data_IF_659260644953
#
_entry.id   IF_659260644953
#
_cell.length_a   1.000
_cell.length_b   1.000
_cell.length_c   1.000
_cell.angle_alpha   90.00
_cell.angle_beta   90.00
_cell.angle_gamma   90.00
#
_symmetry.space_group_name_H-M   'P 1'
#
loop_
_entity.id
_entity.type
_entity.pdbx_description
1 polymer ?
#
# COMPACT_ATOMS: atom_id res chain seq x y z
N UNK A 1 -4.61 -24.95 10.99
CA UNK A 1 -3.76 -24.40 12.07
C UNK A 1 -4.14 -23.58 13.54
N UNK A 2 -4.31 -23.44 14.47
CA UNK A 2 -4.56 -22.89 15.40
C UNK A 2 -4.55 -21.43 15.60
N UNK A 3 -5.80 -20.84 16.19
CA UNK A 3 -5.88 -19.26 16.37
C UNK A 3 -4.41 -18.91 16.84
N UNK A 4 -3.77 -19.67 17.78
CA UNK A 4 -2.59 -18.73 18.74
C UNK A 4 -1.07 -18.80 17.25
N UNK A 5 -1.10 -19.83 16.68
CA UNK A 5 -0.17 -19.58 15.56
C UNK A 5 -0.46 -19.14 14.67
N UNK A 6 -1.62 -18.42 14.34
CA UNK A 6 -1.94 -17.47 13.18
C UNK A 6 -1.25 -15.45 13.45
N UNK A 7 -1.89 -15.96 14.94
CA UNK A 7 -1.51 -14.50 15.74
C UNK A 7 -0.23 -14.37 15.87
N UNK A 8 0.98 -15.45 15.66
CA UNK A 8 2.56 -14.97 14.97
C UNK A 8 2.44 -13.90 13.56
N UNK A 9 1.61 -13.44 13.40
CA UNK A 9 1.74 -12.75 11.41
C UNK A 9 2.27 -11.36 12.53
N UNK A 10 1.33 -11.23 14.10
CA UNK A 10 1.82 -9.74 14.44
C UNK A 10 2.98 -9.94 15.21
N UNK A 11 3.38 -10.56 15.83
CA UNK A 11 4.43 -10.23 17.14
C UNK A 11 5.46 -11.48 16.53
N UNK A 12 5.54 -12.53 16.08
CA UNK A 12 6.31 -13.51 15.39
C UNK A 12 7.71 -12.60 15.03
N UNK A 13 8.47 -13.81 15.13
CA UNK A 13 9.68 -13.51 14.39
C UNK A 13 9.64 -14.46 13.09
N UNK A 14 10.52 -14.01 12.42
CA UNK A 14 10.99 -14.36 11.00
C UNK A 14 10.87 -15.95 10.36
N UNK A 15 10.72 -16.52 11.69
CA UNK A 15 11.21 -17.82 11.81
C UNK A 15 9.82 -18.60 11.81
N UNK A 16 8.99 -18.17 12.80
CA UNK A 16 7.55 -18.54 12.81
C UNK A 16 6.80 -17.84 11.78
N UNK A 17 6.74 -16.73 10.97
CA UNK A 17 6.43 -16.57 9.86
C UNK A 17 6.38 -17.46 8.72
N UNK A 18 7.88 -18.34 8.52
CA UNK A 18 8.47 -19.10 7.85
C UNK A 18 7.60 -20.53 7.56
N UNK A 19 7.73 -20.46 9.42
CA UNK A 19 6.69 -21.77 9.82
C UNK A 19 5.53 -21.81 9.66
N UNK A 20 4.56 -20.67 9.69
CA UNK A 20 3.04 -20.77 9.43
C UNK A 20 3.09 -20.70 7.83
N UNK A 21 3.78 -20.00 6.60
CA UNK A 21 3.57 -19.90 5.68
C UNK A 21 3.79 -21.37 4.99
N UNK A 22 4.55 -22.36 5.58
CA UNK A 22 4.82 -23.52 5.19
C UNK A 22 3.79 -25.01 5.50
N UNK A 23 2.79 -24.35 6.81
CA UNK A 23 1.39 -25.21 6.93
C UNK A 23 0.35 -24.51 6.99
N UNK A 24 0.13 -22.81 6.48
CA UNK A 24 -1.05 -22.53 6.72
C UNK A 24 -1.69 -22.74 4.94
N UNK A 25 -3.09 -22.63 5.13
CA UNK A 25 -3.71 -22.95 3.66
C UNK A 25 -4.33 -20.99 3.26
N UNK A 26 -4.52 -20.98 2.28
CA UNK A 26 -5.14 -19.41 1.48
C UNK A 26 -6.35 -18.56 2.55
N UNK A 27 -7.14 -19.88 3.09
CA UNK A 27 -8.45 -19.49 3.65
C UNK A 27 -8.01 -19.28 4.92
N UNK A 28 -7.27 -19.63 5.89
CA UNK A 28 -7.54 -19.56 7.00
C UNK A 28 -6.35 -18.13 7.11
N UNK A 29 -5.52 -17.84 6.55
CA UNK A 29 -4.64 -16.75 6.58
C UNK A 29 -6.04 -15.50 6.50
N UNK A 30 -6.77 -15.70 4.83
CA UNK A 30 -7.70 -14.81 4.57
C UNK A 30 -8.56 -14.31 5.82
N UNK A 31 -9.16 -15.51 6.32
CA UNK A 31 -10.08 -15.36 7.49
C UNK A 31 -9.85 -14.45 8.46
N UNK A 32 -8.34 -15.13 8.96
CA UNK A 32 -7.82 -14.05 9.82
C UNK A 32 -7.38 -12.71 9.52
N UNK A 33 -6.68 -12.54 8.09
CA UNK A 33 -6.40 -11.24 8.29
C UNK A 33 -8.08 -10.19 8.02
N UNK A 34 -9.12 -10.81 7.33
CA UNK A 34 -10.84 -10.23 7.53
C UNK A 34 -11.09 -9.68 8.97
N UNK A 35 -10.93 -10.87 10.15
CA UNK A 35 -11.05 -10.92 11.26
C UNK A 35 -10.43 -10.24 12.33
N UNK A 36 -9.32 -9.80 12.28
CA UNK A 36 -8.06 -9.27 13.37
C UNK A 36 -8.39 -8.42 13.67
N UNK A 37 -8.04 -8.25 15.42
CA UNK A 37 -8.22 -6.83 16.11
C UNK A 37 -7.50 -5.82 15.52
N UNK A 38 -7.91 -4.85 15.57
CA UNK A 38 -7.25 -2.99 15.29
C UNK A 38 -6.66 -2.30 16.45
N UNK A 39 -5.35 -1.88 16.10
CA UNK A 39 -4.85 -0.87 16.82
C UNK A 39 -5.57 0.16 17.41
N UNK A 40 -5.63 0.66 18.71
CA UNK A 40 -6.64 2.08 19.13
C UNK A 40 -5.93 3.06 17.96
N UNK A 41 -6.97 3.72 17.66
CA UNK A 41 -6.83 4.75 16.72
C UNK A 41 -7.61 6.47 16.87
N UNK A 42 -6.64 7.21 17.21
CA UNK A 42 -7.08 8.17 18.05
C UNK A 42 -6.94 9.91 16.56
N UNK A 43 -8.15 10.28 16.46
CA UNK A 43 -8.28 11.79 15.87
C UNK A 43 -7.82 12.91 16.40
N UNK A 44 -7.18 13.21 15.20
CA UNK A 44 -6.11 14.99 15.65
C UNK A 44 -6.78 16.05 14.55
N UNK A 45 -6.98 17.03 14.99
CA UNK A 45 -7.43 17.91 14.00
C UNK A 45 -7.01 19.23 14.38
N UNK A 46 -6.61 19.78 13.26
CA UNK A 46 -6.23 21.06 12.87
C UNK A 46 -7.01 21.87 11.73
N UNK A 47 -7.18 23.23 12.35
CA UNK A 47 -8.14 23.83 11.33
C UNK A 47 -7.68 24.92 10.61
N UNK A 48 -8.60 24.50 9.47
CA UNK A 48 -7.31 25.21 8.12
C UNK A 48 -8.92 25.63 7.15
N UNK A 49 -8.31 25.66 5.45
CA UNK A 49 -9.14 25.35 4.53
C UNK A 49 -10.10 24.19 4.57
N UNK A 50 -11.45 24.08 4.69
CA UNK A 50 -12.30 22.61 4.56
C UNK A 50 -12.13 22.09 3.16
N UNK A 51 -11.96 23.29 1.87
CA UNK A 51 -12.33 22.86 0.20
C UNK A 51 -11.69 21.07 0.35
N UNK A 52 -10.63 21.54 0.88
CA UNK A 52 -9.61 20.22 0.58
C UNK A 52 -9.12 19.70 2.31
N UNK A 53 -9.35 18.79 2.24
CA UNK A 53 -9.06 18.26 3.55
C UNK A 53 -7.51 17.28 3.09
N UNK A 54 -6.25 17.12 4.88
CA UNK A 54 -6.10 16.55 4.32
C UNK A 54 -5.85 15.49 5.46
N UNK A 55 -5.81 14.25 5.22
CA UNK A 55 -5.51 12.99 6.11
C UNK A 55 -4.69 12.35 6.02
N UNK A 56 -3.56 12.36 7.44
CA UNK A 56 -2.63 12.01 7.73
C UNK A 56 -2.28 10.75 8.79
N UNK A 57 -2.29 9.62 8.26
CA UNK A 57 -1.75 8.67 9.09
C UNK A 57 -0.51 8.54 10.01
N UNK A 58 -0.34 8.66 11.33
CA UNK A 58 1.22 8.80 12.11
C UNK A 58 1.15 7.83 12.98
N UNK A 59 2.39 7.27 13.91
CA UNK A 59 2.72 6.54 14.83
C UNK A 59 2.58 7.55 15.80
N UNK A 60 2.72 8.76 15.88
CA UNK A 60 3.13 9.85 17.31
C UNK A 60 2.74 11.43 16.38
N UNK A 61 1.77 11.79 16.55
CA UNK A 61 1.37 13.32 16.42
C UNK A 61 1.96 14.48 16.90
N UNK A 62 2.90 13.82 17.65
CA UNK A 62 3.47 15.04 18.25
C UNK A 62 5.21 14.62 17.85
N UNK A 63 5.54 13.98 16.91
CA UNK A 63 6.43 13.47 16.43
C UNK A 63 7.27 14.29 15.26
N UNK A 64 8.00 14.25 15.27
CA UNK A 64 9.12 14.81 14.00
C UNK A 64 8.77 14.73 12.95
N UNK A 65 8.24 13.77 12.13
CA UNK A 65 7.45 13.24 10.71
C UNK A 65 6.07 14.11 10.87
N UNK A 66 5.11 13.86 11.98
CA UNK A 66 3.72 14.67 11.96
C UNK A 66 4.35 16.08 12.01
N UNK A 67 5.15 16.43 13.08
CA UNK A 67 4.98 18.23 12.52
C UNK A 67 6.11 18.56 11.78
N UNK A 68 6.66 17.64 10.92
CA UNK A 68 6.98 18.37 9.23
C UNK A 68 6.20 18.31 8.30
N UNK A 69 5.01 17.17 8.33
CA UNK A 69 3.81 16.84 7.55
C UNK A 69 3.05 18.50 7.87
N UNK A 70 2.70 18.57 8.84
CA UNK A 70 2.03 19.97 9.49
C UNK A 70 2.32 21.09 8.80
N UNK A 71 3.63 21.22 8.34
CA UNK A 71 4.22 22.58 8.29
C UNK A 71 4.26 22.46 6.41
N UNK A 72 4.62 21.75 5.73
CA UNK A 72 4.66 21.02 4.59
C UNK A 72 2.74 21.31 4.01
N UNK A 73 1.67 20.93 4.90
CA UNK A 73 0.45 21.68 4.72
C UNK A 73 -0.60 22.43 5.49
N UNK A 74 0.39 23.48 5.80
CA UNK A 74 -0.11 24.68 6.18
C UNK A 74 -0.97 25.60 6.06
N UNK A 75 -2.15 25.72 6.00
CA UNK A 75 -3.40 26.14 5.44
C UNK A 75 -4.85 25.52 5.34
N UNK A 76 -4.36 23.92 5.04
CA UNK A 76 -5.16 23.37 4.73
C UNK A 76 -5.88 22.01 6.04
N UNK A 77 -6.87 22.30 5.99
CA UNK A 77 -7.44 20.93 7.56
C UNK A 77 -6.81 20.17 6.99
N UNK A 78 -6.00 20.13 8.37
CA UNK A 78 -5.29 18.47 8.73
C UNK A 78 -6.24 17.80 10.12
N UNK A 79 -6.04 16.44 9.17
CA UNK A 79 -6.56 15.47 10.28
C UNK A 79 -5.96 14.34 10.77
N UNK A 80 -4.88 14.77 11.61
CA UNK A 80 -3.89 13.30 11.55
C UNK A 80 -4.43 12.25 12.12
N UNK A 81 -4.43 11.03 12.08
CA UNK A 81 -5.20 9.67 11.98
C UNK A 81 -3.82 9.10 13.04
N UNK A 82 -3.96 9.15 14.83
CA UNK A 82 -2.41 8.34 14.93
C UNK A 82 -3.16 6.67 15.72
N UNK A 83 -2.07 6.13 15.27
CA UNK A 83 -2.01 4.42 15.48
C UNK A 83 -0.56 4.06 15.20
N UNK A 84 -0.21 3.14 16.33
CA UNK A 84 0.99 2.56 16.19
C UNK A 84 0.73 1.38 17.26
N UNK A 85 2.02 0.19 16.94
CA UNK A 85 2.00 -0.92 17.26
C UNK A 85 2.09 -2.21 16.12
N UNK A 86 2.07 -3.53 16.94
CA UNK A 86 2.03 -4.64 15.77
C UNK A 86 0.64 -4.79 15.02
N UNK A 87 -0.42 -4.23 15.76
CA UNK A 87 -1.60 -4.22 14.97
C UNK A 87 -2.06 -2.87 14.07
N UNK A 88 -0.78 -1.93 13.80
CA UNK A 88 -1.19 -0.91 12.99
C UNK A 88 -1.80 -1.02 11.64
N UNK A 89 -2.58 -0.66 11.14
CA UNK A 89 -3.15 -0.61 9.68
C UNK A 89 -3.56 0.56 8.90
N UNK A 90 -3.00 1.17 7.76
CA UNK A 90 -2.59 1.73 7.41
C UNK A 90 -4.09 2.24 6.73
N UNK A 91 -4.70 1.28 5.66
CA UNK A 91 -6.08 1.57 5.21
C UNK A 91 -7.37 1.66 6.22
N UNK A 92 -7.15 1.40 7.79
CA UNK A 92 -7.78 1.48 8.39
C UNK A 92 -8.05 3.15 8.80
N UNK A 93 -6.78 3.23 9.61
CA UNK A 93 -6.25 4.85 9.50
C UNK A 93 -6.28 5.88 8.59
N UNK A 94 -6.24 5.51 7.11
CA UNK A 94 -6.99 6.25 5.93
C UNK A 94 -8.96 6.03 6.23
N UNK A 95 -9.32 5.10 6.19
CA UNK A 95 -10.44 5.17 5.94
C UNK A 95 -11.30 5.80 6.91
N UNK A 96 -10.90 5.89 8.65
CA UNK A 96 -11.48 6.65 9.08
C UNK A 96 -10.95 8.05 9.66
N UNK A 97 -10.13 8.71 9.08
CA UNK A 97 -9.85 9.90 8.45
C UNK A 97 -10.78 10.88 7.17
N UNK A 98 -10.65 9.23 6.56
CA UNK A 98 -11.68 9.91 5.10
C UNK A 98 -13.05 10.35 6.06
N UNK A 99 -13.58 9.27 6.55
CA UNK A 99 -14.78 9.19 7.24
C UNK A 99 -15.09 10.26 8.00
N UNK A 100 -14.07 10.80 8.33
CA UNK A 100 -14.10 11.79 9.71
C UNK A 100 -14.32 13.30 9.08
N UNK A 101 -13.52 13.49 7.92
CA UNK A 101 -13.88 14.31 6.90
C UNK A 101 -14.96 14.70 6.46
N UNK A 102 -16.07 13.72 6.23
CA UNK A 102 -16.70 14.13 5.61
C UNK A 102 -18.27 14.97 6.21
N UNK A 103 -17.83 15.30 7.20
CA UNK A 103 -18.55 16.51 8.01
C UNK A 103 -17.73 17.53 7.47
N UNK A 104 -17.00 18.02 7.29
CA UNK A 104 -16.52 18.96 6.77
C UNK A 104 -17.14 19.45 5.40
N UNK A 105 -17.87 18.49 4.41
CA UNK A 105 -18.06 18.75 2.99
C UNK A 105 -17.00 18.51 2.16
N UNK A 106 -15.70 18.22 2.16
CA UNK A 106 -14.77 18.34 1.39
C UNK A 106 -15.16 18.10 0.01
N UNK A 107 -14.47 18.94 -1.38
CA UNK A 107 -14.77 18.66 -2.55
C UNK A 107 -13.49 17.71 -2.74
N UNK A 108 -12.64 17.53 -1.66
CA UNK A 108 -11.30 16.55 -2.59
C UNK A 108 -10.70 16.26 -1.04
N UNK A 109 -10.23 14.97 -0.51
CA UNK A 109 -9.21 14.72 0.18
C UNK A 109 -7.76 13.66 0.28
N UNK A 110 -6.85 15.12 0.41
CA UNK A 110 -5.51 14.25 0.17
C UNK A 110 -5.18 13.64 0.99
N UNK A 111 -5.16 12.38 0.68
CA UNK A 111 -4.14 11.18 1.52
C UNK A 111 -2.76 11.20 1.55
N UNK A 112 -1.68 11.29 2.93
CA UNK A 112 -0.50 11.49 2.37
C UNK A 112 0.12 10.76 3.60
N UNK A 113 0.83 10.02 3.71
CA UNK A 113 2.31 10.13 4.40
C UNK A 113 2.66 10.93 5.21
N UNK A 114 2.84 10.52 6.69
CA UNK A 114 3.52 11.26 7.54
C UNK A 114 5.12 11.27 7.25
N UNK A 115 6.00 10.66 6.23
CA UNK A 115 7.17 11.09 6.31
C UNK A 115 7.52 12.35 5.02
N UNK A 116 6.13 12.83 4.64
CA UNK A 116 6.22 14.24 3.40
C UNK A 116 7.68 15.06 4.09
N UNK A 117 8.31 15.55 3.28
CA UNK A 117 9.23 16.72 3.44
C UNK A 117 9.04 17.78 2.19
N UNK A 118 8.23 17.62 0.85
CA UNK A 118 7.69 18.95 0.49
C UNK A 118 7.11 18.62 -0.70
N UNK A 119 6.02 19.94 -1.14
CA UNK A 119 4.91 19.21 -2.32
C UNK A 119 5.15 20.81 -3.17
N UNK A 120 5.13 19.84 -4.36
CA UNK A 120 5.66 20.96 -5.02
C UNK A 120 4.53 21.32 -6.68
N UNK A 121 3.77 22.60 -7.10
CA UNK A 121 2.78 22.50 -7.74
C UNK A 121 1.47 22.98 -7.19
N UNK A 122 0.73 23.72 -7.51
CA UNK A 122 -0.23 24.14 -7.03
C UNK A 122 -1.83 23.11 -6.82
N UNK A 123 -1.92 22.96 -5.68
CA UNK A 123 -2.83 21.59 -5.80
C UNK A 123 -4.50 22.30 -6.03
N UNK A 124 -4.40 23.13 -5.42
CA UNK A 124 -6.34 24.18 -5.46
C UNK A 124 -6.70 24.33 -7.41
N UNK A 125 -5.48 24.85 -7.87
CA UNK A 125 -5.16 25.08 -9.61
C UNK A 125 -5.76 23.52 -10.28
N UNK A 126 -4.74 22.29 -9.73
CA UNK A 126 -4.86 21.52 -10.67
C UNK A 126 -5.99 20.96 -10.74
N UNK A 127 -6.62 20.62 -8.56
CA UNK A 127 -7.84 20.22 -8.91
C UNK A 127 -9.42 21.05 -9.43
N UNK A 128 -8.94 21.94 -9.79
CA UNK A 128 -10.07 23.17 -10.34
C UNK A 128 -10.24 22.12 -12.02
N UNK A 129 -9.42 21.64 -12.62
CA UNK A 129 -9.12 21.14 -14.08
C UNK A 129 -9.51 19.68 -14.25
N UNK A 130 -9.58 19.14 -12.88
CA UNK A 130 -9.79 17.39 -13.13
C UNK A 130 -11.55 17.15 -13.19
N UNK A 131 -11.34 16.27 -14.13
CA UNK A 131 -13.06 15.92 -14.82
C UNK A 131 -14.12 15.29 -13.47
N UNK A 132 -15.18 15.23 -13.27
CA UNK A 132 -15.80 14.84 -12.85
C UNK A 132 -16.18 13.29 -12.66
N UNK A 133 -15.61 12.45 -13.20
CA UNK A 133 -15.70 11.28 -13.46
C UNK A 133 -14.00 10.57 -13.30
N UNK A 134 -13.05 11.38 -12.62
CA UNK A 134 -11.86 10.86 -12.19
C UNK A 134 -12.04 10.88 -10.66
N UNK A 135 -11.94 9.41 -10.15
CA UNK A 135 -11.67 8.95 -8.51
C UNK A 135 -10.77 9.68 -7.39
N UNK A 136 -9.36 9.14 -8.43
CA UNK A 136 -8.43 9.25 -7.91
C UNK A 136 -6.96 10.36 -9.07
N UNK A 137 -6.75 10.95 -8.17
CA UNK A 137 -5.42 12.05 -8.48
C UNK A 137 -4.31 11.40 -7.74
N UNK A 138 -3.17 10.54 -8.38
CA UNK A 138 -1.68 10.83 -8.22
C UNK A 138 -0.81 11.81 -8.51
N UNK A 139 0.74 11.87 -7.75
CA UNK A 139 1.07 12.74 -8.06
C UNK A 139 1.95 12.41 -9.01
N UNK A 140 3.25 13.39 -9.64
CA UNK A 140 3.87 13.08 -10.94
C UNK A 140 4.29 11.51 -10.66
N UNK A 141 4.90 11.04 -11.77
CA UNK A 141 5.54 9.64 -11.93
C UNK A 141 6.88 9.73 -10.77
N UNK A 142 7.35 9.08 -10.41
CA UNK A 142 8.23 9.13 -9.38
C UNK A 142 8.75 7.40 -9.06
N UNK A 143 10.27 7.09 -8.51
CA UNK A 143 10.37 5.85 -7.93
C UNK A 143 9.59 4.93 -6.76
N UNK A 144 8.74 6.03 -6.22
CA UNK A 144 8.00 5.93 -4.89
C UNK A 144 6.75 6.36 -4.61
N UNK A 145 6.33 7.60 -5.25
CA UNK A 145 4.76 7.82 -4.82
C UNK A 145 3.44 7.63 -5.98
N UNK A 146 4.22 7.52 -7.24
CA UNK A 146 3.42 6.97 -8.41
C UNK A 146 4.24 6.16 -9.33
N UNK A 147 4.25 5.01 -8.99
CA UNK A 147 5.08 3.91 -9.22
C UNK A 147 4.90 2.90 -10.31
N UNK A 148 5.39 2.58 -11.63
CA UNK A 148 4.44 1.27 -12.09
C UNK A 148 5.24 0.27 -11.55
N UNK A 149 3.72 -0.52 -11.12
CA UNK A 149 3.62 -2.21 -11.01
C UNK A 149 3.49 -3.10 -11.90
N UNK A 150 4.15 -4.29 -12.05
CA UNK A 150 3.91 -5.62 -12.77
C UNK A 150 3.46 -6.53 -11.96
N UNK A 151 2.19 -7.60 -12.52
CA UNK A 151 1.44 -8.62 -11.73
C UNK A 151 2.72 -9.66 -12.78
N UNK A 152 3.30 -10.45 -12.11
CA UNK A 152 3.81 -11.54 -13.15
C UNK A 152 3.43 -13.31 -12.24
N UNK A 153 3.57 -13.58 -13.49
CA UNK A 153 3.31 -15.38 -12.95
C UNK A 153 4.46 -15.54 -13.14
N UNK A 154 5.05 -15.75 -11.95
CA UNK A 154 6.34 -15.97 -11.52
C UNK A 154 7.02 -17.26 -12.07
N UNK A 155 8.13 -17.68 -12.58
CA UNK A 155 8.43 -18.82 -13.36
C UNK A 155 9.32 -19.70 -12.20
N UNK A 156 9.65 -21.13 -11.94
CA UNK A 156 9.84 -21.56 -10.72
C UNK A 156 11.29 -21.75 -10.93
N UNK A 157 12.20 -21.32 -12.12
CA UNK A 157 13.47 -20.92 -11.76
C UNK A 157 14.04 -19.41 -11.28
N UNK A 158 12.98 -18.53 -11.50
CA UNK A 158 13.21 -17.03 -11.08
C UNK A 158 12.57 -17.07 -9.49
N UNK A 159 12.26 -17.76 -8.87
CA UNK A 159 11.75 -17.84 -7.67
C UNK A 159 13.07 -18.57 -6.88
N UNK A 160 13.88 -19.85 -7.51
CA UNK A 160 15.12 -20.46 -7.05
C UNK A 160 15.89 -19.24 -7.30
N UNK A 161 16.02 -18.24 -7.79
CA UNK A 161 16.73 -17.63 -8.26
C UNK A 161 16.93 -16.27 -7.19
N UNK A 162 15.92 -15.88 -6.69
CA UNK A 162 15.57 -14.94 -5.80
C UNK A 162 15.80 -14.85 -4.60
N UNK A 163 15.32 -16.45 -4.28
CA UNK A 163 16.28 -16.71 -2.75
C UNK A 163 17.85 -16.48 -2.96
N UNK A 164 18.53 -17.21 -3.58
CA UNK A 164 19.91 -16.94 -3.82
C UNK A 164 20.56 -15.61 -3.52
N UNK A 165 19.95 -15.07 -4.54
CA UNK A 165 20.15 -13.41 -5.31
C UNK A 165 20.20 -12.75 -3.80
N UNK A 166 18.63 -13.06 -3.37
CA UNK A 166 18.33 -12.16 -1.79
C UNK A 166 19.38 -12.46 -0.65
N UNK A 167 20.21 -13.78 -0.63
CA UNK A 167 20.92 -13.80 0.12
C UNK A 167 22.31 -13.52 -0.12
N UNK A 168 22.68 -13.60 -1.72
CA UNK A 168 23.99 -13.17 -1.89
C UNK A 168 24.02 -11.44 -1.73
N UNK A 169 23.01 -10.77 -1.80
CA UNK A 169 22.97 -9.43 -1.99
C UNK A 169 22.13 -8.73 -1.10
N UNK A 170 22.05 -9.47 -0.05
CA UNK A 170 21.38 -9.15 1.26
C UNK A 170 20.10 -8.20 0.94
N UNK A 171 18.74 -8.49 -0.52
CA UNK A 171 17.96 -7.87 -1.12
C UNK A 171 16.63 -9.14 0.14
N UNK A 172 16.18 -8.53 1.34
CA UNK A 172 15.33 -8.69 2.03
C UNK A 172 13.79 -9.00 1.03
N UNK A 173 13.45 -8.71 0.59
CA UNK A 173 12.48 -8.45 -0.80
C UNK A 173 12.47 -9.98 -1.11
N UNK A 174 13.70 -9.66 -2.00
CA UNK A 174 14.41 -11.42 -2.40
C UNK A 174 14.21 -12.67 -2.03
N UNK A 175 14.41 -12.03 -0.77
CA UNK A 175 15.22 -13.41 -0.22
C UNK A 175 14.01 -13.90 0.93
N UNK A 176 13.12 -13.47 1.60
CA UNK A 176 11.46 -13.80 1.96
C UNK A 176 10.95 -14.44 0.70
N UNK A 177 10.18 -13.72 -0.44
CA UNK A 177 9.69 -14.23 -1.74
C UNK A 177 10.26 -15.75 -1.94
N UNK A 178 11.57 -15.67 -2.70
CA UNK A 178 12.31 -16.43 -2.95
C UNK A 178 11.89 -17.92 -1.79
N UNK A 179 11.78 -17.82 -0.50
CA UNK A 179 11.33 -18.87 0.41
C UNK A 179 10.04 -19.06 0.52
N UNK A 180 9.11 -17.92 0.66
CA UNK A 180 7.57 -18.71 1.11
C UNK A 180 7.35 -18.97 -0.34
N UNK A 181 7.62 -18.51 -1.46
CA UNK A 181 6.58 -19.34 -2.40
C UNK A 181 6.44 -20.14 -3.41
N UNK A 182 7.79 -20.73 -2.44
CA UNK A 182 8.06 -22.61 -2.25
C UNK A 182 6.85 -22.98 -2.07
N UNK A 183 6.20 -22.37 -1.69
CA UNK A 183 4.38 -23.05 -1.52
C UNK A 183 3.29 -22.73 -1.91
N UNK A 184 3.74 -21.62 -3.00
CA UNK A 184 2.69 -20.66 -3.78
C UNK A 184 1.02 -21.62 -3.98
N UNK A 185 0.67 -23.14 -4.22
CA UNK A 185 0.21 -23.73 -4.46
C UNK A 185 -1.00 -24.05 -3.35
N UNK A 186 0.15 -23.87 -2.35
CA UNK A 186 -1.18 -23.84 -1.29
C UNK A 186 -1.77 -22.58 -0.32
N UNK A 187 -1.48 -21.69 -0.79
CA UNK A 187 -1.05 -20.52 -0.58
C UNK A 187 -2.26 -19.65 -1.58
N UNK A 188 -2.52 -20.51 -2.97
CA UNK A 188 -3.02 -19.98 -3.51
C UNK A 188 -3.13 -18.82 -4.93
N UNK A 189 -1.22 -18.55 -4.66
CA UNK A 189 -0.85 -17.43 -5.32
C UNK A 189 0.01 -18.64 -6.98
N UNK A 190 -1.30 -17.14 -7.87
CA UNK A 190 -0.79 -17.56 -9.33
C UNK A 190 0.47 -16.40 -9.77
N UNK A 191 0.09 -15.19 -9.16
CA UNK A 191 0.86 -13.85 -9.91
C UNK A 191 1.33 -13.01 -8.30
N UNK A 192 2.83 -12.35 -8.24
CA UNK A 192 3.43 -11.71 -7.43
C UNK A 192 2.59 -10.23 -7.89
N UNK A 193 3.20 -9.14 -7.12
CA UNK A 193 3.34 -7.68 -7.70
C UNK A 193 4.73 -7.83 -6.98
N UNK A 194 5.24 -6.90 -8.47
CA UNK A 194 6.64 -6.13 -8.63
C UNK A 194 6.52 -4.89 -8.56
N UNK A 195 7.18 -4.22 -8.12
CA UNK A 195 7.83 -2.67 -8.37
C UNK A 195 8.85 -2.50 -9.55
N UNK A 196 8.27 -2.01 -10.67
CA UNK A 196 9.72 -2.04 -11.90
C UNK A 196 10.91 -1.49 -11.31
N UNK A 197 11.25 -0.34 -10.76
CA UNK A 197 12.22 0.10 -10.01
C UNK A 197 12.72 -0.70 -8.80
N UNK A 198 12.04 -1.56 -8.66
CA UNK A 198 12.75 -2.97 -7.93
C UNK A 198 13.33 -4.07 -8.71
N UNK A 199 13.10 -4.35 -9.17
CA UNK A 199 13.47 -5.52 -10.18
C UNK A 199 13.74 -4.86 -11.34
N UNK A 200 13.98 -3.81 -11.96
CA UNK A 200 15.11 -3.31 -12.95
C UNK A 200 14.63 -4.56 -14.62
N UNK A 201 16.06 -4.70 -14.83
CA UNK A 201 15.80 -5.56 -16.04
C UNK A 201 15.69 -7.30 -16.02
N UNK A 202 15.41 -7.11 -14.20
CA UNK A 202 15.04 -8.93 -14.08
C UNK A 202 13.47 -9.08 -14.64
N UNK A 203 12.55 -8.44 -14.50
CA UNK A 203 11.05 -8.18 -15.04
C UNK A 203 10.88 -9.27 -15.68
N UNK A 204 12.08 -8.96 -17.01
CA UNK A 204 11.73 -9.55 -18.54
C UNK A 204 12.36 -11.45 -18.25
N UNK A 205 13.06 -11.85 -17.27
CA UNK A 205 13.49 -12.98 -16.65
C UNK A 205 12.38 -13.95 -16.00
N UNK A 206 11.54 -13.03 -15.22
CA UNK A 206 10.42 -13.20 -14.46
C UNK A 206 9.57 -14.15 -14.23
N UNK A 207 8.85 -14.34 -15.13
CA UNK A 207 7.54 -15.15 -15.69
C UNK A 207 7.03 -13.71 -17.05
N UNK A 208 5.50 -14.90 -17.12
CA UNK A 208 4.85 -13.72 -17.71
C UNK A 208 3.93 -12.40 -17.22
N UNK A 209 4.48 -11.87 -17.70
CA UNK A 209 3.47 -10.33 -17.27
C UNK A 209 2.07 -10.36 -17.45
N UNK A 210 1.09 -10.16 -16.66
CA UNK A 210 -0.08 -10.68 -16.62
C UNK A 210 -0.93 -9.35 -16.49
N UNK A 211 -0.23 -8.35 -16.03
CA UNK A 211 -0.82 -6.69 -15.72
C UNK A 211 0.19 -5.74 -15.63
N UNK A 212 0.34 -4.17 -16.14
CA UNK A 212 0.61 -3.29 -15.97
C UNK A 212 0.00 -2.32 -15.31
N UNK A 213 0.26 -1.52 -14.05
CA UNK A 213 -0.46 -0.91 -13.01
C UNK A 213 0.51 0.69 -13.01
N UNK A 214 -0.31 1.53 -12.51
CA UNK A 214 0.30 2.78 -11.68
C UNK A 214 -0.14 2.50 -10.14
N UNK A 215 1.04 2.57 -9.38
CA UNK A 215 0.43 2.74 -8.07
C UNK A 215 0.40 4.19 -7.55
N UNK A 216 -0.55 4.44 -6.53
CA UNK A 216 -0.23 5.45 -5.91
C UNK A 216 0.67 5.91 -5.05
N UNK A 217 0.91 5.12 -4.50
CA UNK A 217 1.83 4.51 -3.69
C UNK A 217 1.45 5.96 -2.24
N UNK A 218 2.63 6.59 -1.39
CA UNK A 218 2.35 7.45 -0.26
C UNK A 218 1.68 8.56 -0.23
N UNK A 219 0.92 8.86 -1.51
CA UNK A 219 0.28 10.06 -1.71
C UNK A 219 -1.04 10.03 -2.57
N UNK A 220 -1.79 10.36 -2.88
CA UNK A 220 -3.68 9.94 -3.28
C UNK A 220 -4.37 11.30 -2.99
N UNK A 221 -4.75 11.63 -4.24
CA UNK A 221 -5.73 12.80 -3.69
C UNK A 221 -7.61 12.32 -4.23
N UNK A 222 -8.03 11.87 -3.72
CA UNK A 222 -9.53 10.77 -3.81
C UNK A 222 -10.86 12.02 -3.60
N UNK A 223 -11.88 11.38 -4.13
CA UNK A 223 -13.56 11.78 -4.15
C UNK A 223 -13.64 11.32 -2.58
N UNK A 224 -14.16 12.30 -1.67
CA UNK A 224 -14.47 11.93 -0.18
C UNK A 224 -15.73 11.22 -0.43
N UNK A 225 -15.66 9.73 0.15
CA UNK A 225 -16.43 9.03 0.87
C UNK A 225 -15.77 7.81 1.87
N UNK A 226 -16.55 7.11 2.25
CA UNK A 226 -16.85 6.92 3.48
C UNK A 226 -15.42 5.81 3.77
N UNK A 227 -15.59 4.77 2.86
CA UNK A 227 -14.29 3.95 2.40
C UNK A 227 -14.16 3.59 1.26
N UNK A 228 -12.51 4.36 0.85
CA UNK A 228 -11.49 4.06 -0.04
C UNK A 228 -10.75 3.09 -0.01
N UNK A 229 -10.45 2.43 1.26
CA UNK A 229 -9.20 1.56 1.14
C UNK A 229 -9.61 -0.22 1.49
N UNK A 230 -9.22 -0.95 0.92
CA UNK A 230 -9.87 -2.37 1.76
C UNK A 230 -8.84 -2.63 2.81
N UNK A 231 -9.72 -2.47 4.11
CA UNK A 231 -8.96 -2.29 5.28
C UNK A 231 -8.15 -4.18 5.55
N UNK A 232 -9.00 -5.27 4.89
CA UNK A 232 -8.35 -6.39 4.50
C UNK A 232 -6.80 -6.57 4.44
N UNK A 233 -6.21 -5.80 3.63
CA UNK A 233 -4.82 -5.33 3.57
C UNK A 233 -4.13 -5.37 4.60
N UNK A 234 -2.64 -5.19 4.63
CA UNK A 234 -1.80 -4.80 5.81
C UNK A 234 -0.41 -4.31 5.24
N UNK A 235 -0.84 -2.54 5.18
CA UNK A 235 0.05 -1.80 5.30
C UNK A 235 1.11 -2.13 3.65
N UNK A 236 0.11 -2.54 2.82
CA UNK A 236 0.97 -2.78 1.45
C UNK A 236 -0.02 -3.23 0.42
N UNK A 237 -0.58 -3.04 -0.48
CA UNK A 237 -1.62 -3.44 -1.70
C UNK A 237 -2.82 -2.53 -1.85
N UNK A 238 -3.20 -1.98 -0.66
CA UNK A 238 -4.36 -1.05 -0.48
C UNK A 238 -4.12 -0.17 -1.39
N UNK A 239 -3.34 0.65 -1.26
CA UNK A 239 -2.87 1.86 -2.21
C UNK A 239 -3.24 1.09 -3.88
N UNK A 240 -2.20 -0.29 -4.29
CA UNK A 240 -2.20 -0.28 -5.47
C UNK A 240 -3.55 -0.96 -6.16
N UNK A 241 -4.58 -1.58 -5.48
CA UNK A 241 -5.85 -1.90 -5.73
C UNK A 241 -6.66 -0.76 -5.49
N UNK A 242 -6.51 0.46 -4.92
CA UNK A 242 -7.29 1.54 -5.04
C UNK A 242 -6.74 2.65 -6.19
N UNK A 243 -6.05 2.45 -6.87
CA UNK A 243 -5.38 2.09 -8.33
C UNK A 243 -6.15 1.84 -9.26
N UNK A 244 -5.60 0.01 -8.93
CA UNK A 244 -6.38 -0.51 -10.56
C UNK A 244 -7.44 -0.24 -10.30
N UNK A 245 -8.75 0.22 -9.27
CA UNK A 245 -10.26 0.04 -9.30
C UNK A 245 -10.25 1.52 -9.85
N UNK A 246 -9.90 2.66 -9.88
CA UNK A 246 -10.20 3.53 -9.55
C UNK A 246 -9.98 4.39 -11.16
N UNK A 247 -10.85 5.21 -11.74
CA UNK A 247 -10.53 5.89 -12.37
C UNK A 247 -9.68 7.18 -12.23
N UNK A 248 -8.18 7.25 -12.67
CA UNK A 248 -7.18 7.95 -12.24
C UNK A 248 -6.71 9.05 -13.35
N UNK A 249 -6.32 9.83 -12.69
CA UNK A 249 -5.54 11.27 -13.18
C UNK A 249 -4.18 11.72 -12.43
N UNK A 250 -3.12 11.46 -13.42
CA UNK A 250 -1.58 11.80 -12.72
C UNK A 250 -1.28 12.94 -13.20
N UNK A 251 -1.70 13.90 -12.60
CA UNK A 251 -1.05 15.41 -11.76
C UNK A 251 0.54 16.06 -11.80
N UNK A 252 0.44 17.45 -12.06
CA UNK A 252 2.01 17.69 -11.73
C UNK A 252 2.52 18.29 -11.01
N UNK A 253 1.79 17.68 -9.39
CA UNK A 253 2.09 17.62 -8.12
C UNK A 253 3.09 17.19 -7.86
N UNK A 254 4.52 17.36 -7.51
CA UNK A 254 5.37 16.74 -7.04
C UNK A 254 6.01 16.52 -5.26
N UNK A 255 5.97 15.44 -5.09
CA UNK A 255 6.26 14.87 -3.51
C UNK A 255 7.52 14.31 -3.60
N UNK A 256 7.85 14.87 -2.62
CA UNK A 256 9.34 14.26 -1.84
C UNK A 256 9.43 14.29 -0.36
N UNK A 257 9.59 12.89 0.05
CA UNK A 257 9.34 12.20 1.27
C UNK A 257 10.64 11.45 1.79
N UNK A 258 10.49 10.96 2.49
CA UNK A 258 11.85 10.43 3.41
C UNK A 258 11.35 8.88 3.34
N UNK A 259 11.51 7.88 2.55
CA UNK A 259 11.47 6.30 1.94
C UNK A 259 11.74 5.44 3.08
N UNK A 260 10.14 4.91 3.22
CA UNK A 260 10.71 3.70 4.11
C UNK A 260 10.74 3.86 5.67
N UNK A 261 10.87 5.31 6.01
CA UNK A 261 11.41 6.10 7.31
C UNK A 261 10.26 5.17 8.52
N UNK A 262 8.93 4.93 8.12
CA UNK A 262 8.06 4.60 9.24
C UNK A 262 7.35 3.47 9.25
N UNK A 263 7.99 2.21 8.90
CA UNK A 263 7.83 1.26 8.33
C UNK A 263 8.87 0.18 8.53
N UNK A 264 10.31 0.31 7.91
CA UNK A 264 11.48 0.29 7.87
C UNK A 264 11.88 -0.61 6.57
N UNK A 265 12.83 -1.47 6.45
CA UNK A 265 12.91 -2.64 4.93
C UNK A 265 13.64 -3.54 5.35
N UNK A 266 13.19 -4.58 6.50
CA UNK A 266 13.96 -5.74 7.38
C UNK A 266 13.20 -6.62 6.46
N UNK A 267 13.65 -7.74 6.76
CA UNK A 267 13.04 -9.46 5.98
C UNK A 267 11.92 -9.81 6.68
N UNK A 268 11.84 -9.22 8.11
CA UNK A 268 10.53 -9.42 8.52
C UNK A 268 8.85 -8.83 8.32
N UNK A 269 9.48 -7.19 8.08
CA UNK A 269 8.32 -6.75 7.30
C UNK A 269 7.53 -7.44 6.10
N UNK A 270 8.41 -7.63 5.05
CA UNK A 270 8.45 -8.39 3.58
C UNK A 270 7.72 -9.66 4.04
N UNK A 271 8.52 -10.27 5.00
CA UNK A 271 7.54 -11.74 6.08
C UNK A 271 5.87 -11.47 5.93
N UNK A 272 6.06 -10.38 7.01
CA UNK A 272 4.38 -10.01 7.29
C UNK A 272 3.61 -9.61 6.55
N UNK A 273 3.91 -8.56 5.42
CA UNK A 273 3.02 -7.85 4.44
C UNK A 273 3.14 -9.23 3.26
N UNK A 274 3.59 -10.30 3.34
CA UNK A 274 3.26 -11.15 2.26
C UNK A 274 2.07 -11.94 2.04
N UNK A 275 1.11 -12.01 3.17
CA UNK A 275 -0.18 -12.18 3.00
C UNK A 275 -1.38 -11.31 2.47
N UNK A 276 -0.54 -10.11 2.58
CA UNK A 276 -1.43 -9.29 0.92
C UNK A 276 -1.33 -9.88 -0.87
N UNK A 277 -0.07 -10.50 -0.91
CA UNK A 277 -0.05 -11.35 -1.72
C UNK A 277 -1.03 -12.14 -2.20
N UNK A 278 -1.20 -13.21 -0.89
CA UNK A 278 -2.19 -13.91 -0.68
C UNK A 278 -3.71 -14.25 -0.87
N UNK A 279 -3.94 -12.28 -0.26
CA UNK A 279 -5.18 -11.88 -0.76
C UNK A 279 -5.33 -11.15 -1.98
N UNK A 280 -4.36 -10.76 -2.36
CA UNK A 280 -4.71 -9.81 -3.50
C UNK A 280 -4.59 -11.40 -5.22
N UNK A 281 -4.24 -12.39 -4.56
CA UNK A 281 -4.69 -13.20 -5.57
C UNK A 281 -6.05 -13.87 -5.67
N UNK A 282 -6.76 -14.07 -4.09
CA UNK A 282 -8.33 -14.42 -4.09
C UNK A 282 -8.44 -13.33 -4.77
N UNK A 283 -8.97 -12.49 -4.67
CA UNK A 283 -9.50 -10.78 -5.32
C UNK A 283 -9.49 -11.73 -6.81
N UNK A 284 -8.34 -11.70 -7.52
CA UNK A 284 -8.24 -12.20 -8.71
C UNK A 284 -9.20 -13.33 -9.06
N UNK A 285 -8.68 -14.42 -8.21
CA UNK A 285 -9.46 -15.63 -8.28
C UNK A 285 -11.45 -15.61 -8.20
N UNK A 286 -11.75 -15.06 -7.29
CA UNK A 286 -12.78 -14.77 -6.44
C UNK A 286 -13.63 -13.74 -7.99
N UNK A 287 -12.67 -12.90 -8.83
CA UNK A 287 -13.31 -12.55 -9.93
C UNK A 287 -13.77 -10.68 -9.26
N UNK A 288 -13.55 -10.58 -7.92
CA UNK A 288 -13.54 -9.39 -7.25
C UNK A 288 -13.25 -8.17 -7.89
N UNK A 289 -11.79 -8.64 -8.10
CA UNK A 289 -11.27 -7.67 -9.09
C UNK A 289 -10.70 -8.41 -10.77
N UNK A 290 -11.30 -7.69 -11.05
CA UNK A 290 -11.34 -7.72 -12.97
C UNK A 290 -10.18 -7.17 -13.29
N UNK A 291 -9.09 -8.10 -14.02
CA UNK A 291 -7.91 -7.48 -15.06
C UNK A 291 -8.33 -6.95 -15.81
N UNK A 292 -8.27 -5.94 -16.26
CA UNK A 292 -8.65 -5.25 -17.24
C UNK A 292 -7.46 -5.85 -18.52
N UNK A 293 -7.41 -6.73 -19.60
CA UNK A 293 -6.55 -6.84 -20.32
C UNK A 293 -6.34 -4.99 -20.62
N UNK A 294 -4.88 -5.11 -20.96
CA UNK A 294 -4.36 -4.12 -21.20
C UNK A 294 -4.38 -2.59 -20.90
N UNK A 295 -4.48 -1.84 -19.69
CA UNK A 295 -3.95 -0.47 -19.72
C UNK A 295 -2.91 -0.60 -19.91
N UNK A 296 -2.26 -0.71 -21.47
CA UNK A 296 -1.33 -0.29 -21.95
C UNK A 296 -0.77 0.99 -22.09
N UNK A 297 -0.23 2.07 -21.82
CA UNK A 297 0.38 3.24 -21.58
C UNK A 297 0.16 3.55 -22.47
N UNK A 298 -1.09 4.47 -22.87
CA UNK A 298 -0.51 5.46 -24.40
C UNK A 298 -0.13 6.86 -23.92
N UNK A 299 1.43 7.09 -24.76
CA UNK A 299 2.56 8.17 -24.31
C UNK A 299 1.54 9.50 -24.16
#
# INVERSE_FOLDING_TARGET
>A
MDESEIEKLYNGKLSDLYYLYSHATAEEIIKWMKNRKTAEIKIHEIEGDSEVVVVIPTANVNGKLARNAKEVYKGFHIIFVESSGPLFNYARSVNLGVKHSLVLKPKWVIISNDDVISIRGNIKEELSTVSINVDLIMASRSNYHTYPVVLVKPNDYFIKGMKIFGMVFNLAPADVYGEILRYKERLGIKSITMIKSMVGFMVKFSGEIVGEFINSGSFAIVRPREKVMDETFINSHEDLLLSITSKYYISKIKVREMRGASLGFGKLRFAKIFVNEIYFNYLIRARVLKLNDKQLYSD
#
